data_IF_716906894653
#
_entry.id   IF_716906894653
#
_cell.length_a   1.000
_cell.length_b   1.000
_cell.length_c   1.000
_cell.angle_alpha   90.00
_cell.angle_beta   90.00
_cell.angle_gamma   90.00
#
_symmetry.space_group_name_H-M   'P 1'
#
loop_
_entity.id
_entity.type
_entity.pdbx_description
1 polymer ?
#
# COMPACT_ATOMS: atom_id res chain seq x y z
N UNK A 1 -28.44 -35.37 29.46
CA UNK A 1 -28.35 -33.90 29.40
C UNK A 1 -27.30 -33.25 29.54
N UNK A 2 -26.45 -33.67 30.27
CA UNK A 2 -24.78 -33.06 30.68
C UNK A 2 -23.86 -33.12 29.32
N UNK A 3 -23.98 -33.70 28.22
CA UNK A 3 -23.38 -33.35 27.09
C UNK A 3 -23.66 -33.08 25.74
N UNK A 4 -24.86 -32.37 25.90
CA UNK A 4 -24.85 -31.15 24.93
C UNK A 4 -24.46 -29.94 25.47
N UNK A 5 -24.38 -29.33 26.46
CA UNK A 5 -23.60 -28.28 27.07
C UNK A 5 -22.11 -28.64 26.74
N UNK A 6 -21.54 -29.82 26.93
CA UNK A 6 -19.94 -30.20 26.62
C UNK A 6 -19.79 -29.34 25.05
N UNK A 7 -20.55 -29.68 24.02
CA UNK A 7 -20.39 -30.03 22.59
C UNK A 7 -20.60 -27.82 22.56
N UNK A 8 -21.58 -27.34 23.22
CA UNK A 8 -21.71 -25.99 23.40
C UNK A 8 -20.51 -24.95 23.69
N UNK A 9 -20.11 -25.48 24.94
CA UNK A 9 -19.01 -24.74 25.63
C UNK A 9 -17.30 -24.84 24.22
N UNK A 10 -17.45 -25.97 24.30
CA UNK A 10 -16.41 -26.34 22.88
C UNK A 10 -16.59 -25.74 21.50
N UNK A 11 -17.66 -25.41 21.05
CA UNK A 11 -18.21 -24.15 19.91
C UNK A 11 -17.40 -22.91 20.43
N UNK A 12 -17.75 -22.28 21.44
CA UNK A 12 -17.53 -20.81 21.74
C UNK A 12 -16.03 -20.73 22.22
N UNK A 13 -15.18 -22.12 22.61
CA UNK A 13 -13.62 -21.46 22.53
C UNK A 13 -13.21 -21.77 21.39
N UNK A 14 -13.84 -21.92 19.90
CA UNK A 14 -13.27 -22.04 18.70
C UNK A 14 -13.55 -20.48 17.92
N UNK A 15 -14.48 -19.79 18.36
CA UNK A 15 -14.96 -18.66 18.02
C UNK A 15 -13.97 -17.18 18.70
N UNK A 16 -13.16 -17.57 19.19
CA UNK A 16 -12.49 -16.56 19.97
C UNK A 16 -11.04 -16.19 19.78
N UNK A 17 -10.57 -17.73 18.71
CA UNK A 17 -9.42 -17.43 17.86
C UNK A 17 -9.22 -17.26 16.81
N UNK A 18 -9.84 -15.90 16.32
CA UNK A 18 -10.03 -15.28 15.13
C UNK A 18 -9.79 -13.59 14.77
N UNK A 19 -9.35 -13.14 15.87
CA UNK A 19 -9.28 -11.70 15.82
C UNK A 19 -8.17 -11.03 15.02
N UNK A 20 -7.93 -11.70 14.06
CA UNK A 20 -6.59 -10.70 13.10
C UNK A 20 -6.88 -8.79 12.90
N UNK A 21 -6.15 -8.60 13.61
CA UNK A 21 -6.14 -6.92 13.62
C UNK A 21 -6.30 -6.36 12.03
N UNK A 22 -7.07 -6.21 11.24
CA UNK A 22 -6.54 -5.82 9.92
C UNK A 22 -5.97 -4.37 10.36
N UNK A 23 -4.80 -3.92 9.29
CA UNK A 23 -4.03 -2.64 9.22
C UNK A 23 -5.00 -1.87 9.33
N UNK A 24 -5.45 -0.69 9.22
CA UNK A 24 -5.98 0.03 9.13
C UNK A 24 -5.54 0.88 7.57
N UNK A 25 -6.12 0.06 6.48
CA UNK A 25 -5.90 0.96 4.89
C UNK A 25 -5.89 2.30 4.61
N UNK A 26 -5.38 2.75 3.87
CA UNK A 26 -5.82 4.38 3.55
C UNK A 26 -5.88 5.63 5.17
N UNK A 27 -5.17 5.35 5.68
CA UNK A 27 -5.30 6.32 6.84
C UNK A 27 -4.81 7.76 6.15
N UNK A 28 -5.48 8.50 6.53
CA UNK A 28 -5.67 9.91 6.62
C UNK A 28 -4.89 11.02 7.78
N UNK A 29 -4.07 11.53 7.26
CA UNK A 29 -3.62 12.61 8.38
C UNK A 29 -3.09 13.96 7.52
N UNK A 30 -2.86 14.91 8.77
CA UNK A 30 -2.11 16.29 8.21
C UNK A 30 -0.85 16.49 8.41
N UNK A 31 -0.59 17.42 7.17
CA UNK A 31 0.76 17.79 7.41
C UNK A 31 0.89 18.84 8.40
N UNK A 32 2.33 19.42 8.69
CA UNK A 32 2.32 20.57 9.60
C UNK A 32 1.64 21.75 8.46
N UNK A 33 1.55 21.57 7.24
CA UNK A 33 1.23 22.70 6.52
C UNK A 33 -0.90 22.48 6.50
N UNK A 34 -1.25 21.53 7.06
CA UNK A 34 -2.72 21.24 6.93
C UNK A 34 -2.58 20.79 5.32
N UNK A 35 -1.94 19.97 4.72
CA UNK A 35 -2.07 18.85 3.79
C UNK A 35 -2.25 17.37 4.07
N UNK A 36 -3.41 16.98 3.42
CA UNK A 36 -3.49 15.82 3.65
C UNK A 36 -2.58 14.85 2.97
N UNK A 37 -1.97 13.54 4.06
CA UNK A 37 -1.35 12.85 3.53
C UNK A 37 -1.31 11.42 3.69
N UNK A 38 -0.95 10.08 3.39
CA UNK A 38 -1.42 8.70 3.57
C UNK A 38 -0.86 8.23 5.10
N UNK A 39 -0.79 7.28 5.57
CA UNK A 39 -0.23 6.75 7.19
C UNK A 39 -0.21 5.35 6.32
N UNK A 40 0.80 4.84 6.57
CA UNK A 40 1.20 3.07 6.60
C UNK A 40 0.44 2.59 5.37
N UNK A 41 -0.10 1.39 5.33
CA UNK A 41 -0.74 0.58 4.09
C UNK A 41 -1.68 0.87 3.65
N UNK A 42 -1.63 0.92 2.22
CA UNK A 42 -2.73 1.76 1.58
C UNK A 42 -3.04 0.66 0.00
N UNK A 43 -4.29 1.36 -0.30
CA UNK A 43 -4.50 0.30 -1.78
C UNK A 43 -4.19 1.20 -2.78
N UNK A 44 -3.69 0.62 -3.93
CA UNK A 44 -3.87 1.55 -5.47
C UNK A 44 -4.61 2.50 -5.04
N UNK A 45 -5.88 2.07 -5.40
CA UNK A 45 -7.17 3.14 -5.78
C UNK A 45 -7.26 4.49 -5.09
N UNK A 46 -7.07 4.74 -3.88
CA UNK A 46 -6.40 5.34 -3.16
C UNK A 46 -6.16 6.83 -4.03
N UNK A 47 -4.91 6.75 -4.73
CA UNK A 47 -4.24 7.71 -5.76
C UNK A 47 -5.46 8.10 -7.11
N UNK A 48 -6.39 7.28 -6.92
CA UNK A 48 -7.47 8.01 -8.07
C UNK A 48 -8.64 8.68 -7.47
N UNK A 49 -8.56 9.03 -6.04
CA UNK A 49 -9.10 10.12 -5.33
C UNK A 49 -8.52 11.37 -4.75
N UNK A 50 -9.69 12.26 -4.96
CA UNK A 50 -9.03 13.62 -4.03
C UNK A 50 -8.71 13.21 -2.45
N UNK A 51 -7.42 13.74 -1.97
CA UNK A 51 -6.43 14.99 -3.19
C UNK A 51 -5.76 14.67 -4.53
N UNK A 52 -5.21 13.08 -4.08
CA UNK A 52 -3.79 12.49 -4.85
C UNK A 52 -4.05 12.47 -6.13
N UNK A 53 -5.34 12.17 -6.75
CA UNK A 53 -5.55 12.12 -8.24
C UNK A 53 -4.85 13.46 -9.00
N UNK A 54 -5.18 14.87 -8.21
CA UNK A 54 -4.44 15.97 -8.87
C UNK A 54 -2.88 15.37 -9.70
N UNK A 55 -2.27 14.65 -8.57
CA UNK A 55 -0.43 13.98 -9.07
C UNK A 55 -0.90 13.20 -10.04
N UNK A 56 -1.42 12.07 -9.55
CA UNK A 56 -1.01 10.62 -10.16
C UNK A 56 -2.03 10.64 -11.37
N UNK A 57 -3.06 11.19 -11.43
CA UNK A 57 -3.43 11.26 -12.87
C UNK A 57 -2.86 11.98 -14.31
N UNK A 58 -1.75 12.69 -14.06
CA UNK A 58 -1.04 13.35 -14.55
C UNK A 58 0.23 12.62 -15.07
N UNK A 59 0.89 11.87 -13.82
CA UNK A 59 1.93 11.58 -14.03
C UNK A 59 1.96 10.35 -14.95
N UNK A 60 0.86 9.58 -14.22
CA UNK A 60 0.23 8.11 -14.89
C UNK A 60 0.12 8.21 -16.18
N UNK A 61 -0.91 9.52 -16.63
CA UNK A 61 -1.18 9.38 -18.39
C UNK A 61 0.10 10.40 -19.38
N UNK A 62 0.59 10.60 -18.37
CA UNK A 62 2.19 11.61 -19.54
C UNK A 62 2.99 10.55 -19.69
N UNK A 63 3.06 9.40 -18.66
CA UNK A 63 4.29 8.45 -18.67
C UNK A 63 3.99 7.55 -19.72
N UNK A 64 5.04 7.28 -21.27
CA UNK A 64 5.02 5.97 -22.02
C UNK A 64 5.64 4.94 -21.65
N UNK A 65 5.26 3.72 -21.36
CA UNK A 65 6.12 2.80 -21.11
C UNK A 65 6.58 1.98 -22.36
N UNK A 66 8.00 1.75 -22.22
CA UNK A 66 8.84 1.52 -23.01
C UNK A 66 8.68 -0.11 -23.13
N UNK A 67 8.08 -0.71 -23.90
CA UNK A 67 7.94 -1.74 -23.80
C UNK A 67 9.02 -2.74 -24.48
N UNK A 68 9.39 -2.34 -24.92
CA UNK A 68 10.93 -3.32 -24.39
C UNK A 68 11.54 -3.99 -23.14
N UNK A 69 12.14 -2.86 -22.33
CA UNK A 69 12.51 -3.00 -20.93
C UNK A 69 10.58 -3.67 -20.22
N UNK A 70 9.82 -2.80 -20.58
CA UNK A 70 8.52 -3.75 -20.26
C UNK A 70 8.69 -5.32 -20.31
N UNK A 71 8.67 -5.93 -21.29
CA UNK A 71 8.81 -6.99 -21.89
C UNK A 71 10.06 -7.79 -21.43
N UNK A 72 11.38 -7.02 -21.42
CA UNK A 72 12.77 -7.81 -20.59
C UNK A 72 11.85 -8.30 -19.00
N UNK A 73 12.00 -7.00 -18.56
CA UNK A 73 11.13 -7.15 -17.02
C UNK A 73 10.07 -8.10 -16.54
N UNK A 74 9.03 -8.05 -17.53
CA UNK A 74 8.19 -9.52 -17.45
C UNK A 74 8.55 -10.96 -17.29
N UNK A 75 10.10 -11.27 -18.46
CA UNK A 75 10.53 -12.21 -18.63
C UNK A 75 11.28 -12.51 -17.61
N UNK A 76 11.83 -11.66 -16.81
CA UNK A 76 12.92 -12.16 -15.45
C UNK A 76 12.24 -12.20 -14.19
N UNK A 77 10.57 -11.63 -14.16
CA UNK A 77 10.13 -11.53 -12.72
C UNK A 77 8.98 -12.27 -12.57
N UNK A 78 8.99 -13.62 -12.82
CA UNK A 78 8.36 -14.72 -12.95
C UNK A 78 7.58 -14.92 -11.00
N UNK A 79 6.53 -14.90 -11.05
CA UNK A 79 6.10 -14.93 -9.17
C UNK A 79 6.76 -14.27 -8.29
N UNK A 80 6.89 -13.11 -8.53
CA UNK A 80 7.67 -11.86 -8.04
C UNK A 80 6.64 -10.80 -6.75
N UNK A 81 7.46 -10.87 -5.19
CA UNK A 81 6.38 -9.67 -4.43
C UNK A 81 7.25 -8.41 -4.74
N UNK A 82 5.99 -7.69 -4.53
CA UNK A 82 6.53 -5.78 -4.65
C UNK A 82 6.21 -5.44 -3.38
N UNK A 83 7.39 -4.65 -2.67
CA UNK A 83 6.86 -3.79 -1.53
C UNK A 83 7.07 -2.46 -1.41
N UNK A 84 6.27 -1.51 -1.36
CA UNK A 84 6.76 -0.45 -2.24
C UNK A 84 6.62 0.76 -0.41
N UNK A 85 7.83 1.04 0.10
CA UNK A 85 7.87 2.14 0.65
C UNK A 85 7.60 3.81 -0.13
N UNK A 86 6.67 4.28 0.33
CA UNK A 86 6.47 5.87 -0.23
C UNK A 86 6.15 6.67 0.43
N UNK A 87 5.78 7.84 0.56
CA UNK A 87 5.13 9.17 1.16
C UNK A 87 4.36 10.07 0.08
N UNK A 88 3.48 10.28 0.26
CA UNK A 88 2.61 10.84 -0.49
C UNK A 88 3.02 12.37 -0.45
N UNK A 89 3.32 12.53 0.58
CA UNK A 89 3.58 14.06 0.69
C UNK A 89 5.28 14.35 -0.19
N UNK A 90 5.90 13.30 -0.79
CA UNK A 90 7.24 13.53 -1.51
C UNK A 90 6.98 13.73 -2.45
N UNK A 91 8.24 14.68 -3.16
CA UNK A 91 8.13 14.54 -4.76
C UNK A 91 8.17 13.38 -5.67
N UNK A 92 9.22 12.98 -5.32
CA UNK A 92 10.01 11.68 -6.52
C UNK A 92 8.40 10.41 -6.21
N UNK A 93 8.22 10.56 -5.02
CA UNK A 93 7.34 9.02 -4.71
C UNK A 93 6.24 9.66 -5.85
N UNK A 94 5.39 10.70 -5.61
CA UNK A 94 4.26 11.61 -6.53
C UNK A 94 4.55 11.43 -8.07
N UNK A 95 6.01 11.49 -8.27
CA UNK A 95 6.52 11.51 -9.78
C UNK A 95 6.56 10.05 -10.40
N UNK A 96 7.13 9.33 -9.23
CA UNK A 96 7.64 7.88 -9.89
C UNK A 96 6.60 6.80 -9.24
N UNK A 97 5.82 6.58 -8.42
CA UNK A 97 5.02 5.87 -8.47
C UNK A 97 4.07 5.37 -8.99
N UNK A 98 3.18 6.45 -9.89
CA UNK A 98 2.21 6.40 -11.09
C UNK A 98 2.90 5.92 -12.13
N UNK A 99 4.25 6.53 -12.12
CA UNK A 99 5.15 5.82 -13.34
C UNK A 99 5.22 4.07 -13.43
N UNK A 100 5.72 3.53 -12.19
CA UNK A 100 6.29 2.73 -12.00
C UNK A 100 4.87 1.33 -12.04
N UNK A 101 3.57 1.86 -11.19
CA UNK A 101 2.33 1.30 -11.32
C UNK A 101 1.97 1.08 -13.07
N UNK A 102 2.05 2.02 -13.42
CA UNK A 102 1.62 2.18 -15.48
C UNK A 102 2.59 1.04 -15.98
N UNK A 103 3.89 0.59 -15.35
CA UNK A 103 4.68 -0.41 -15.98
C UNK A 103 3.96 -1.48 -15.20
N UNK A 104 3.59 -1.74 -14.36
CA UNK A 104 3.52 -3.39 -13.81
C UNK A 104 2.21 -3.34 -14.35
N UNK A 105 1.26 -2.74 -14.56
CA UNK A 105 -0.20 -2.78 -15.29
C UNK A 105 -0.10 -3.46 -16.91
N UNK A 106 1.15 -2.46 -17.32
CA UNK A 106 1.54 -2.94 -18.73
C UNK A 106 2.07 -4.49 -18.65
N UNK A 107 2.97 -4.81 -18.16
CA UNK A 107 3.47 -6.01 -17.78
C UNK A 107 2.42 -7.30 -17.68
N UNK A 108 0.94 -7.05 -16.84
CA UNK A 108 0.35 -8.66 -16.66
C UNK A 108 0.83 -9.29 -15.71
N UNK A 109 1.80 -9.11 -14.11
CA UNK A 109 2.28 -10.24 -13.73
C UNK A 109 1.01 -11.04 -13.08
N UNK A 110 1.32 -12.59 -14.09
CA UNK A 110 0.91 -13.36 -12.90
C UNK A 110 1.19 -13.44 -11.34
N UNK A 111 0.24 -13.74 -10.81
CA UNK A 111 0.47 -13.73 -9.16
C UNK A 111 1.25 -12.89 -8.52
N UNK A 112 1.60 -11.85 -9.05
CA UNK A 112 2.08 -10.85 -8.10
C UNK A 112 1.64 -9.69 -6.82
N UNK A 113 2.25 -10.20 -5.94
CA UNK A 113 1.61 -9.63 -4.77
C UNK A 113 2.27 -8.41 -4.47
N UNK A 114 1.48 -7.20 -4.81
CA UNK A 114 1.79 -5.79 -4.22
C UNK A 114 0.88 -5.45 -3.29
N UNK A 115 1.93 -4.76 -2.32
CA UNK A 115 1.78 -3.96 -1.36
C UNK A 115 2.60 -2.56 -0.98
N UNK A 116 1.83 -1.66 -0.76
CA UNK A 116 2.34 -0.41 -0.82
C UNK A 116 1.95 0.23 0.89
N UNK A 117 2.63 0.90 1.78
CA UNK A 117 3.19 1.48 2.83
C UNK A 117 3.49 2.96 2.86
N UNK A 118 2.86 3.86 3.45
CA UNK A 118 3.26 4.98 3.29
C UNK A 118 3.97 5.65 4.73
N UNK A 119 5.09 6.20 4.34
CA UNK A 119 6.29 6.43 5.43
C UNK A 119 5.20 7.83 5.74
N UNK A 120 5.81 8.01 6.97
CA UNK A 120 5.24 9.15 8.36
C UNK A 120 7.09 9.92 8.48
N UNK A 121 6.90 11.08 8.41
CA UNK A 121 7.67 11.82 9.31
C UNK A 121 7.30 12.42 10.43
N UNK A 122 7.59 11.80 11.45
CA UNK A 122 7.68 12.42 13.23
C UNK A 122 8.31 13.86 12.86
N UNK A 123 7.88 14.50 13.40
CA UNK A 123 8.24 16.07 13.56
C UNK A 123 9.45 15.53 14.47
N UNK A 124 10.59 16.18 13.77
CA UNK A 124 11.61 15.83 13.90
C UNK A 124 12.02 16.85 15.34
N UNK A 125 12.04 16.32 16.22
CA UNK A 125 12.60 16.54 17.89
C UNK A 125 13.88 16.26 18.09
N UNK A 126 14.80 16.40 17.25
CA UNK A 126 16.48 16.66 17.57
C UNK A 126 17.00 15.47 18.14
N UNK A 127 16.27 14.11 17.97
CA UNK A 127 16.74 12.86 18.84
C UNK A 127 17.07 11.62 17.60
N UNK A 128 17.19 12.47 16.18
CA UNK A 128 17.12 11.56 14.93
C UNK A 128 15.58 10.73 14.22
N UNK A 129 16.08 10.69 13.05
CA UNK A 129 15.05 9.97 12.07
C UNK A 129 14.86 8.73 12.54
N UNK A 130 13.71 8.25 13.12
CA UNK A 130 13.29 6.92 13.51
C UNK A 130 12.00 6.68 12.64
N UNK A 131 12.18 5.39 11.57
CA UNK A 131 11.85 5.40 10.62
C UNK A 131 10.68 3.96 11.17
N UNK A 132 10.16 4.35 11.86
CA UNK A 132 8.87 2.93 12.58
C UNK A 132 7.74 2.79 11.36
N UNK A 133 8.53 1.19 11.19
CA UNK A 133 7.84 0.16 10.55
C UNK A 133 6.26 -0.06 11.13
#
# INVERSE_FOLDING_TARGET
>A
MKKHYTLFMVCLSFAAFGQSSSPFINLESLDAQGNTMLLGPCSEVVFMRYPYNRWYDKYYSEYTVDSSSAQSFKANTKDIEILIFGATWCGDTRQNLPRFLKILESVELPNAKLRLSNLYLLPFDGSGVEMTL
#
